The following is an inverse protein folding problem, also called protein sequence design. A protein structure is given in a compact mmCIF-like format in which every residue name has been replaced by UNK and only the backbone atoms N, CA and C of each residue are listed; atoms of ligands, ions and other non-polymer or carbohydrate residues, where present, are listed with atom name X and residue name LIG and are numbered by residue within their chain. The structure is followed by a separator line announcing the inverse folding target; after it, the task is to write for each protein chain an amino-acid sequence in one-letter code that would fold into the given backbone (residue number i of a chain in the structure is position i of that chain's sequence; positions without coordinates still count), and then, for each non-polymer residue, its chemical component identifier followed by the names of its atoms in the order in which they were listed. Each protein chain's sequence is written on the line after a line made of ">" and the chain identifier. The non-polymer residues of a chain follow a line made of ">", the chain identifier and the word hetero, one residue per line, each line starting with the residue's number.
data_IF_356731837408
#
_entry.id   IF_356731837408
#
_cell.length_a   1.000
_cell.length_b   1.000
_cell.length_c   1.000
_cell.angle_alpha   90.00
_cell.angle_beta   90.00
_cell.angle_gamma   90.00
#
_symmetry.space_group_name_H-M   'P 1'
#
loop_
_entity.id
_entity.type
_entity.pdbx_description
1 polymer ?
#
# COMPACT_ATOMS: atom_id res chain seq x y z
N UNK A 1 19.99 34.95 8.51
CA UNK A 1 18.85 34.55 10.19
C UNK A 1 18.91 33.31 10.69
N UNK A 2 20.13 33.49 11.82
CA UNK A 2 20.30 32.49 12.47
C UNK A 2 19.33 32.68 13.90
N UNK A 3 19.40 31.03 14.39
CA UNK A 3 19.12 31.17 15.81
C UNK A 3 17.68 30.75 16.07
N UNK A 4 17.13 29.77 16.83
CA UNK A 4 17.44 29.38 18.32
C UNK A 4 17.63 27.94 18.06
N UNK A 5 18.41 27.22 18.55
CA UNK A 5 18.02 26.22 19.54
C UNK A 5 19.42 26.34 20.86
N UNK A 6 17.92 26.41 21.59
CA UNK A 6 19.14 26.44 22.96
C UNK A 6 18.07 25.37 23.46
N UNK A 7 19.57 24.19 24.52
CA UNK A 7 19.28 23.08 25.36
C UNK A 7 19.00 23.59 26.32
N UNK A 8 17.91 22.28 26.91
CA UNK A 8 17.65 22.33 28.32
C UNK A 8 18.16 21.08 29.02
N UNK A 9 19.37 21.18 29.41
CA UNK A 9 19.75 20.08 29.88
C UNK A 9 18.70 19.15 31.29
N UNK A 10 19.00 18.02 31.31
CA UNK A 10 17.75 17.39 32.24
C UNK A 10 18.57 17.47 33.89
N UNK A 11 17.45 17.63 34.68
CA UNK A 11 17.81 18.35 36.03
C UNK A 11 17.37 16.79 36.83
N UNK A 12 18.00 16.09 37.01
CA UNK A 12 18.07 14.90 37.77
C UNK A 12 17.03 15.09 38.97
N UNK A 13 15.76 14.61 39.03
CA UNK A 13 15.33 14.44 40.36
C UNK A 13 15.02 12.95 40.97
N UNK A 14 15.94 13.13 42.04
CA UNK A 14 16.29 11.59 43.33
C UNK A 14 15.08 11.11 44.21
N UNK A 15 14.01 10.66 42.94
CA UNK A 15 12.87 10.23 43.99
C UNK A 15 12.65 9.20 43.25
N UNK A 16 13.32 8.06 43.64
CA UNK A 16 13.04 6.60 43.09
C UNK A 16 11.80 6.10 42.98
N UNK A 17 10.44 6.79 42.11
CA UNK A 17 9.26 5.76 41.93
C UNK A 17 9.43 5.31 40.32
N UNK A 18 9.41 4.28 40.23
CA UNK A 18 9.28 3.89 38.40
C UNK A 18 8.66 4.20 37.54
N UNK A 19 9.04 4.57 37.03
CA UNK A 19 8.40 5.94 35.69
C UNK A 19 7.42 5.41 34.68
N UNK A 20 5.92 5.36 35.14
CA UNK A 20 5.15 5.12 33.95
C UNK A 20 5.61 5.52 32.61
N UNK A 21 6.20 4.39 31.90
CA UNK A 21 6.06 4.55 30.47
C UNK A 21 4.89 5.46 29.69
N UNK A 22 5.56 6.67 29.28
CA UNK A 22 4.54 7.60 28.82
C UNK A 22 3.75 6.48 27.19
N UNK A 23 2.23 6.77 28.05
CA UNK A 23 1.21 6.87 27.15
C UNK A 23 1.64 7.67 25.80
N UNK A 24 2.29 7.07 24.94
CA UNK A 24 1.89 7.93 23.53
C UNK A 24 1.10 8.84 23.39
N UNK A 25 1.13 10.45 23.48
CA UNK A 25 0.69 11.64 23.24
C UNK A 25 -0.48 11.46 21.99
N UNK A 26 -1.64 11.39 21.78
CA UNK A 26 -1.96 11.83 20.52
C UNK A 26 -1.76 12.22 19.98
N UNK A 27 -1.15 12.17 18.38
CA UNK A 27 -0.39 12.79 17.23
C UNK A 27 -1.08 14.12 17.43
N UNK A 28 -0.75 15.37 17.01
CA UNK A 28 -1.21 16.86 17.04
C UNK A 28 -2.08 16.26 15.66
N UNK A 29 -3.71 17.28 15.51
CA UNK A 29 -4.68 17.47 14.32
C UNK A 29 -3.99 17.65 13.13
N UNK A 30 -3.31 18.87 13.17
CA UNK A 30 -2.42 19.19 12.16
C UNK A 30 -1.79 17.56 11.47
N UNK A 31 -0.80 16.89 11.97
CA UNK A 31 -0.32 15.82 12.29
C UNK A 31 -0.86 14.86 10.81
N UNK A 32 -2.39 14.57 11.46
CA UNK A 32 -3.45 13.92 11.16
C UNK A 32 -3.77 14.00 9.90
N UNK A 33 -4.44 15.44 9.75
CA UNK A 33 -4.67 16.05 8.76
C UNK A 33 -3.77 15.62 7.47
N UNK A 34 -2.22 16.02 7.57
CA UNK A 34 -1.69 15.95 6.46
C UNK A 34 -1.43 14.15 6.37
N UNK A 35 -1.86 13.24 7.05
CA UNK A 35 -1.24 12.14 6.26
C UNK A 35 -2.64 11.47 5.92
N UNK A 36 -3.86 12.37 5.98
CA UNK A 36 -5.08 11.73 4.88
C UNK A 36 -4.46 12.38 3.76
N UNK A 37 -4.07 13.59 3.56
CA UNK A 37 -3.74 14.21 2.35
C UNK A 37 -2.95 13.08 1.74
N UNK A 38 -2.10 12.53 2.70
CA UNK A 38 -1.04 11.97 1.61
C UNK A 38 -1.65 10.78 1.05
N UNK A 39 -2.51 10.34 1.79
CA UNK A 39 -3.75 9.25 1.79
C UNK A 39 -3.58 8.93 -0.05
N UNK A 40 -4.49 10.05 0.37
CA UNK A 40 -5.21 10.50 -0.83
C UNK A 40 -4.68 10.64 -2.35
N UNK A 41 -3.37 11.47 -1.73
CA UNK A 41 -2.35 11.88 -3.03
C UNK A 41 -1.86 10.24 -3.25
N UNK A 42 -1.21 9.46 -2.28
CA UNK A 42 -1.16 8.28 -3.00
C UNK A 42 -2.06 7.38 -3.97
N UNK A 43 -3.70 7.51 -3.76
CA UNK A 43 -4.32 7.44 -4.38
C UNK A 43 -4.29 7.70 -5.49
N UNK A 44 -4.25 9.06 -5.96
CA UNK A 44 -4.23 9.31 -7.17
C UNK A 44 -3.27 8.80 -8.02
N UNK A 45 -1.73 8.76 -7.52
CA UNK A 45 -0.51 8.60 -7.70
C UNK A 45 -0.26 6.69 -8.16
N UNK A 46 -1.05 6.03 -7.21
CA UNK A 46 -1.13 4.09 -7.64
C UNK A 46 -2.42 4.64 -8.92
N UNK A 47 -3.44 5.22 -8.69
CA UNK A 47 -4.24 5.07 -9.91
C UNK A 47 -3.84 5.46 -11.66
N UNK A 48 -2.92 6.20 -11.21
CA UNK A 48 -1.75 6.79 -12.75
C UNK A 48 -0.65 5.56 -12.72
N UNK A 49 -0.45 5.53 -11.94
CA UNK A 49 1.01 4.23 -12.44
C UNK A 49 0.42 3.25 -12.96
N UNK A 50 -0.64 2.70 -12.10
CA UNK A 50 -1.65 1.10 -12.41
C UNK A 50 -2.45 1.49 -14.22
N UNK A 51 -2.95 2.70 -14.29
CA UNK A 51 -3.05 2.88 -16.08
C UNK A 51 -2.19 2.56 -17.06
N UNK A 52 -1.11 3.51 -16.35
CA UNK A 52 0.22 3.51 -17.66
C UNK A 52 1.26 2.65 -17.59
N UNK A 53 0.98 1.68 -16.44
CA UNK A 53 1.94 0.29 -16.65
C UNK A 53 0.68 -0.62 -17.61
N UNK A 54 -0.68 -0.70 -17.56
CA UNK A 54 -1.33 -1.06 -18.62
C UNK A 54 -1.10 -1.06 -19.69
N UNK A 55 -0.92 0.59 -19.99
CA UNK A 55 -0.17 0.70 -21.66
C UNK A 55 0.53 -0.06 -22.09
N UNK A 56 1.47 0.11 -20.87
CA UNK A 56 2.48 -0.86 -20.89
C UNK A 56 2.54 -2.32 -21.39
N UNK A 57 1.76 -2.94 -20.68
CA UNK A 57 1.41 -4.59 -20.67
C UNK A 57 0.91 -4.86 -22.45
N UNK A 58 0.44 -3.89 -23.01
CA UNK A 58 -0.30 -3.78 -24.20
C UNK A 58 0.97 -3.51 -25.46
N UNK A 59 2.23 -3.40 -24.82
CA UNK A 59 3.31 -3.32 -25.45
C UNK A 59 4.43 -4.31 -25.85
N UNK A 60 4.68 -4.42 -27.07
CA UNK A 60 5.84 -5.69 -27.11
C UNK A 60 7.33 -5.13 -25.77
N UNK A 61 7.58 -6.17 -25.53
CA UNK A 61 7.39 -7.86 -25.26
C UNK A 61 6.55 -7.79 -24.25
N UNK A 62 6.02 -6.94 -24.16
CA UNK A 62 4.54 -8.43 -22.98
C UNK A 62 3.39 -8.99 -23.66
N UNK A 63 2.92 -7.89 -24.48
CA UNK A 63 2.05 -8.25 -25.22
C UNK A 63 2.22 -9.86 -26.04
N UNK A 64 3.48 -10.16 -26.21
CA UNK A 64 3.66 -11.11 -26.73
C UNK A 64 4.13 -12.84 -26.09
N UNK A 65 4.13 -12.17 -24.54
CA UNK A 65 4.63 -12.98 -23.45
C UNK A 65 3.48 -14.10 -22.64
N UNK A 66 4.09 -14.86 -22.07
CA UNK A 66 3.05 -15.72 -21.46
C UNK A 66 1.63 -15.26 -20.51
N UNK A 67 0.71 -15.30 -20.19
CA UNK A 67 -0.44 -14.70 -19.52
C UNK A 67 0.15 -14.08 -17.99
N UNK A 68 1.32 -15.09 -17.34
CA UNK A 68 1.60 -14.78 -16.02
C UNK A 68 2.76 -14.15 -16.62
N UNK A 69 3.80 -14.53 -16.75
CA UNK A 69 4.96 -14.00 -17.47
C UNK A 69 5.38 -12.28 -17.33
N UNK A 70 4.40 -12.05 -18.39
CA UNK A 70 3.94 -10.51 -18.89
C UNK A 70 4.01 -9.31 -17.68
N UNK A 71 3.03 -9.86 -16.73
CA UNK A 71 2.69 -9.01 -15.55
C UNK A 71 3.73 -9.00 -14.67
N UNK A 72 4.38 -10.31 -14.20
CA UNK A 72 5.58 -10.35 -13.52
C UNK A 72 6.80 -9.52 -13.67
N UNK A 73 7.13 -9.28 -14.65
CA UNK A 73 8.53 -9.20 -15.74
C UNK A 73 7.88 -7.55 -15.82
N UNK A 74 7.04 -7.35 -16.23
CA UNK A 74 6.45 -5.51 -15.82
C UNK A 74 6.10 -5.13 -14.18
N UNK A 75 6.37 -5.70 -13.64
CA UNK A 75 6.63 -5.91 -12.04
C UNK A 75 7.81 -5.81 -11.67
N UNK A 76 8.73 -6.13 -12.26
CA UNK A 76 10.24 -6.33 -11.70
C UNK A 76 10.31 -5.14 -12.51
N UNK A 77 10.55 -4.69 -13.50
CA UNK A 77 10.96 -3.44 -14.49
C UNK A 77 10.52 -2.73 -13.76
N UNK A 78 9.26 -2.41 -13.37
CA UNK A 78 8.99 -1.61 -12.58
C UNK A 78 9.45 -1.41 -10.83
N UNK A 79 9.48 -2.04 -10.54
CA UNK A 79 9.91 -1.85 -9.02
C UNK A 79 11.60 -1.49 -9.02
N UNK A 80 12.32 -1.89 -10.06
CA UNK A 80 13.54 -1.85 -10.55
C UNK A 80 13.51 -0.03 -10.79
N UNK A 81 12.38 0.04 -11.30
CA UNK A 81 13.05 1.55 -11.90
C UNK A 81 12.55 2.78 -10.91
N UNK A 82 11.60 1.94 -10.12
CA UNK A 82 10.82 2.96 -9.37
C UNK A 82 12.31 2.58 -7.60
N UNK A 83 12.69 1.94 -7.70
CA UNK A 83 13.59 1.89 -6.76
C UNK A 83 14.77 3.13 -7.32
N UNK A 84 15.13 3.14 -8.25
CA UNK A 84 16.13 4.21 -9.13
C UNK A 84 15.76 5.78 -8.95
N UNK A 85 14.65 6.06 -9.04
CA UNK A 85 13.42 6.74 -8.54
C UNK A 85 13.67 7.49 -7.10
N UNK A 86 13.63 6.46 -6.69
CA UNK A 86 13.24 6.56 -4.60
C UNK A 86 14.93 6.81 -4.47
N UNK A 87 15.75 5.93 -4.96
CA UNK A 87 17.13 6.19 -4.66
C UNK A 87 17.91 7.21 -5.01
N UNK A 88 17.64 7.96 -6.36
CA UNK A 88 17.50 9.41 -6.60
C UNK A 88 16.96 10.17 -5.78
N UNK A 89 16.28 10.05 -4.90
CA UNK A 89 15.28 11.07 -3.92
C UNK A 89 16.38 11.20 -2.79
N UNK A 90 16.49 9.71 -2.19
CA UNK A 90 17.22 10.14 -1.46
C UNK A 90 18.59 10.78 -1.12
N UNK A 91 19.17 10.36 -2.68
CA UNK A 91 20.61 11.11 -3.12
C UNK A 91 19.98 12.69 -3.24
N UNK A 92 19.32 13.20 -3.31
CA UNK A 92 18.85 14.80 -3.36
C UNK A 92 18.49 15.28 -2.43
N UNK A 93 18.52 14.02 -1.70
CA UNK A 93 17.70 14.57 0.12
C UNK A 93 19.12 14.20 1.14
N UNK A 94 20.19 14.08 0.69
CA UNK A 94 21.13 13.37 1.89
C UNK A 94 20.69 12.28 2.55
N UNK A 95 20.25 11.18 2.17
CA UNK A 95 19.69 10.24 3.15
C UNK A 95 20.30 8.67 2.52
N UNK A 96 20.95 9.13 1.50
CA UNK A 96 21.86 7.72 0.55
C UNK A 96 22.00 6.52 2.11
N UNK A 97 23.20 7.10 3.08
CA UNK A 97 23.40 6.72 4.12
C UNK A 97 22.99 6.22 4.81
N UNK A 98 21.62 6.18 4.97
CA UNK A 98 20.86 5.61 6.10
C UNK A 98 20.42 4.24 5.11
N UNK A 99 20.21 4.04 4.30
CA UNK A 99 19.92 2.89 3.20
C UNK A 99 20.51 1.67 4.31
N UNK A 100 22.00 1.27 4.14
CA UNK A 100 22.85 0.55 4.38
C UNK A 100 22.41 0.71 5.68
N UNK A 101 22.62 1.22 6.63
CA UNK A 101 22.36 1.41 8.53
C UNK A 101 20.78 0.95 8.30
N UNK A 102 20.01 1.52 7.65
CA UNK A 102 18.15 0.96 8.11
C UNK A 102 18.19 -0.57 7.60
N UNK A 103 18.58 -1.01 6.66
CA UNK A 103 19.01 -2.52 5.99
C UNK A 103 19.45 -3.60 7.22
N UNK A 104 20.64 -3.25 7.42
CA UNK A 104 21.58 -3.71 8.47
C UNK A 104 20.58 -3.99 9.68
N UNK A 105 19.95 -3.12 9.55
CA UNK A 105 18.79 -2.95 11.15
C UNK A 105 17.64 -3.73 11.79
N UNK A 106 17.27 -4.53 12.35
CA UNK A 106 16.44 -5.63 12.74
C UNK A 106 14.60 -5.06 12.25
N UNK A 107 14.45 -3.69 12.69
CA UNK A 107 13.66 -2.71 11.86
C UNK A 107 13.94 -3.22 10.18
N UNK A 108 14.81 -3.09 9.43
CA UNK A 108 14.90 -2.93 8.14
C UNK A 108 14.55 -4.65 7.54
N UNK A 109 14.89 -5.72 8.37
CA UNK A 109 15.01 -6.82 8.14
C UNK A 109 13.42 -7.34 8.15
N UNK A 110 12.55 -6.84 9.28
CA UNK A 110 11.31 -6.86 9.35
C UNK A 110 10.51 -5.83 7.71
N UNK A 111 10.74 -4.81 7.43
CA UNK A 111 10.61 -4.18 6.37
C UNK A 111 10.86 -5.05 4.89
N UNK A 112 11.38 -5.78 5.09
CA UNK A 112 12.68 -6.71 3.99
C UNK A 112 11.53 -7.88 3.39
N UNK A 113 10.72 -8.31 4.61
CA UNK A 113 10.15 -9.47 5.41
C UNK A 113 8.79 -8.91 4.34
N UNK A 114 7.86 -7.50 4.90
CA UNK A 114 7.14 -7.10 5.02
C UNK A 114 6.99 -7.15 3.03
N UNK A 115 8.30 -6.56 2.40
CA UNK A 115 8.11 -6.07 0.86
C UNK A 115 8.17 -7.60 0.08
N UNK A 116 8.25 -8.59 1.00
CA UNK A 116 8.61 -10.09 0.02
C UNK A 116 6.86 -10.63 0.15
N UNK A 117 6.42 -10.84 1.36
CA UNK A 117 4.67 -10.58 1.50
C UNK A 117 4.17 -9.76 0.74
N UNK A 118 3.95 -8.79 0.68
CA UNK A 118 3.31 -7.82 -0.12
C UNK A 118 3.62 -7.65 -1.49
N UNK A 119 4.86 -8.08 -1.87
CA UNK A 119 5.62 -7.89 -3.38
C UNK A 119 5.30 -9.37 -4.33
N UNK A 120 6.06 -9.83 -4.01
CA UNK A 120 6.42 -11.06 -4.75
C UNK A 120 5.01 -12.28 -4.70
N UNK A 121 4.96 -12.13 -3.28
CA UNK A 121 3.81 -13.46 -2.84
C UNK A 121 2.41 -13.44 -3.16
N UNK A 122 2.26 -11.61 -2.38
CA UNK A 122 0.87 -11.41 -2.19
C UNK A 122 0.53 -11.00 -4.20
N UNK A 123 1.95 -10.77 -5.15
CA UNK A 123 1.16 -10.24 -5.93
C UNK A 123 1.32 -11.61 -7.14
N UNK A 124 1.94 -12.42 -7.10
CA UNK A 124 1.92 -14.02 -7.47
C UNK A 124 0.89 -14.42 -7.16
N UNK A 125 -0.03 -14.39 -5.88
CA UNK A 125 -1.12 -15.24 -5.79
C UNK A 125 -2.28 -14.25 -6.18
N UNK A 126 -2.12 -13.30 -6.73
CA UNK A 126 -3.62 -12.28 -6.78
C UNK A 126 -3.02 -12.60 -9.00
N UNK A 127 -2.21 -12.46 -9.00
CA UNK A 127 -1.89 -12.76 -10.84
C UNK A 127 -2.78 -14.37 -11.02
N UNK A 128 -1.91 -14.97 -9.54
CA UNK A 128 -2.50 -16.62 -9.91
C UNK A 128 -4.57 -16.85 -9.98
N UNK A 129 -4.89 -15.85 -8.54
CA UNK A 129 -5.79 -15.47 -8.39
C UNK A 129 -6.92 -15.52 -9.70
N UNK A 130 -6.68 -14.16 -10.28
CA UNK A 130 -7.08 -14.34 -11.78
C UNK A 130 -6.89 -14.92 -12.83
N UNK A 131 -5.82 -16.26 -12.77
CA UNK A 131 -5.75 -17.06 -13.55
C UNK A 131 -7.14 -17.96 -13.56
N UNK A 132 -7.20 -18.42 -11.80
CA UNK A 132 -8.17 -19.56 -11.88
C UNK A 132 -9.18 -19.07 -11.18
N UNK A 133 -9.56 -18.13 -10.79
CA UNK A 133 -11.04 -17.60 -10.22
C UNK A 133 -11.36 -16.73 -11.40
N UNK A 134 -10.56 -16.15 -12.32
CA UNK A 134 -11.37 -14.82 -13.01
C UNK A 134 -10.65 -13.65 -12.60
N UNK A 135 -10.54 -12.32 -12.92
CA UNK A 135 -10.26 -11.43 -12.59
C UNK A 135 -11.51 -10.73 -11.97
N UNK A 136 -12.76 -10.69 -11.79
CA UNK A 136 -13.53 -10.01 -11.01
C UNK A 136 -13.81 -10.42 -9.15
N UNK A 137 -13.42 -11.97 -9.29
CA UNK A 137 -13.56 -12.48 -7.95
C UNK A 137 -12.06 -11.86 -7.45
N UNK A 138 -10.62 -12.44 -8.03
CA UNK A 138 -9.31 -11.86 -7.95
C UNK A 138 -9.15 -10.25 -7.03
N UNK A 139 -10.03 -9.15 -8.16
CA UNK A 139 -10.35 -8.06 -7.75
C UNK A 139 -10.83 -7.41 -6.59
N UNK A 140 -12.47 -8.13 -6.66
CA UNK A 140 -13.04 -8.25 -5.47
C UNK A 140 -13.07 -8.32 -4.11
N UNK A 141 -12.02 -9.61 -3.79
CA UNK A 141 -11.36 -9.93 -3.01
C UNK A 141 -10.26 -9.28 -2.47
N UNK A 142 -9.28 -9.38 -3.11
CA UNK A 142 -8.41 -7.85 -3.14
C UNK A 142 -8.45 -6.48 -2.57
N UNK A 143 -9.32 -6.06 -2.98
CA UNK A 143 -9.98 -4.71 -2.46
C UNK A 143 -10.41 -5.25 -1.45
N UNK A 144 -10.71 -6.38 -0.29
CA UNK A 144 -10.68 -6.33 1.22
C UNK A 144 -9.42 -5.81 1.89
N UNK A 145 -8.47 -6.28 1.46
CA UNK A 145 -7.26 -5.92 2.01
C UNK A 145 -7.17 -4.85 3.15
N UNK A 146 -7.78 -3.55 3.17
CA UNK A 146 -7.68 -2.15 4.02
C UNK A 146 -8.51 -3.00 5.38
N UNK A 147 -9.45 -3.96 4.97
CA UNK A 147 -10.20 -4.29 6.54
C UNK A 147 -9.39 -5.47 7.57
N UNK A 148 -8.58 -6.00 6.13
CA UNK A 148 -7.75 -6.74 6.88
C UNK A 148 -6.47 -5.92 7.61
N UNK A 149 -5.97 -5.24 7.00
CA UNK A 149 -5.10 -4.08 7.35
C UNK A 149 -5.58 -3.42 8.59
N UNK A 150 -7.20 -2.83 8.87
CA UNK A 150 -7.60 -2.44 9.97
C UNK A 150 -7.78 -3.38 11.49
N UNK A 151 -7.95 -4.34 11.14
CA UNK A 151 -8.25 -5.48 12.10
C UNK A 151 -6.72 -6.04 12.71
N UNK A 152 -5.65 -6.37 11.82
CA UNK A 152 -4.53 -6.29 12.17
C UNK A 152 -3.48 -5.15 12.87
N UNK A 153 -3.94 -4.31 12.06
CA UNK A 153 -3.47 -2.91 12.71
C UNK A 153 -3.98 -2.91 14.57
N UNK A 154 -5.34 -2.75 14.35
CA UNK A 154 -5.87 -3.16 15.90
C UNK A 154 -5.25 -4.32 16.57
N UNK A 155 -4.74 -5.31 16.70
CA UNK A 155 -5.00 -6.49 17.16
C UNK A 155 -3.11 -5.75 17.67
N UNK A 156 -2.21 -5.90 16.67
CA UNK A 156 -0.70 -5.49 16.83
C UNK A 156 -0.02 -4.03 17.15
N UNK A 157 -0.47 -3.28 16.64
CA UNK A 157 -0.05 -1.88 16.73
C UNK A 157 -1.22 -1.32 17.85
N UNK A 158 -2.17 -1.69 17.72
CA UNK A 158 -3.12 -1.22 19.01
C UNK A 158 -3.93 -0.35 18.55
N UNK A 159 -4.07 0.45 17.37
CA UNK A 159 -5.00 1.38 16.70
C UNK A 159 -6.41 1.14 17.32
N UNK A 160 -6.66 2.52 17.59
CA UNK A 160 -8.10 2.54 17.94
C UNK A 160 -9.16 3.13 16.79
N UNK A 161 -9.96 2.43 16.01
CA UNK A 161 -10.72 2.81 14.99
C UNK A 161 -12.27 2.43 15.82
N UNK A 162 -12.41 3.37 14.83
CA UNK A 162 -14.21 4.18 15.60
C UNK A 162 -15.31 2.81 14.94
N UNK A 163 -16.48 3.26 15.80
CA UNK A 163 -18.02 2.74 14.22
C UNK A 163 -17.74 2.94 13.53
N UNK A 164 -17.63 4.57 13.39
CA UNK A 164 -18.08 4.82 12.32
C UNK A 164 -16.55 4.60 10.96
N UNK A 165 -15.47 4.73 11.55
CA UNK A 165 -14.18 4.25 10.90
C UNK A 165 -14.11 2.70 10.27
N UNK A 166 -15.10 1.68 11.10
CA UNK A 166 -15.21 0.47 10.78
C UNK A 166 -16.47 0.15 9.52
N UNK A 167 -17.28 1.12 9.97
CA UNK A 167 -18.89 1.31 8.59
C UNK A 167 -17.87 1.80 7.30
N UNK A 168 -17.00 2.89 7.23
CA UNK A 168 -16.32 3.46 6.49
C UNK A 168 -15.51 2.18 5.27
N UNK A 169 -15.05 1.70 6.13
CA UNK A 169 -13.99 0.64 5.61
C UNK A 169 -14.81 -0.74 5.19
N UNK A 170 -16.15 -0.79 5.92
CA UNK A 170 -17.07 -1.85 5.07
C UNK A 170 -17.71 -1.25 4.07
N UNK A 171 -18.19 0.10 3.81
CA UNK A 171 -18.36 0.89 2.89
C UNK A 171 -17.60 1.24 2.00
N UNK A 172 -16.55 1.47 1.68
CA UNK A 172 -14.90 1.06 0.85
C UNK A 172 -14.93 -0.29 0.01
N UNK A 173 -15.28 -1.15 0.81
CA UNK A 173 -14.76 -2.81 0.69
C UNK A 173 -15.75 -2.83 -0.46
N UNK A 174 -16.99 -2.77 0.03
CA UNK A 174 -18.12 -3.11 -0.74
C UNK A 174 -18.34 -2.28 -2.09
N UNK A 175 -18.23 -0.90 -2.01
CA UNK A 175 -18.07 0.07 -3.40
C UNK A 175 -16.47 -0.52 -4.30
N UNK A 176 -15.66 -1.19 -3.66
CA UNK A 176 -14.75 -1.47 -4.36
C UNK A 176 -15.08 -3.20 -5.09
N UNK A 177 -15.86 -4.11 -4.53
CA UNK A 177 -16.60 -4.97 -5.04
C UNK A 177 -17.11 -4.69 -6.05
N UNK A 178 -18.73 -3.72 -5.91
CA UNK A 178 -19.56 -3.64 -7.03
C UNK A 178 -18.86 -2.84 -8.16
N UNK A 179 -17.72 -1.98 -8.40
CA UNK A 179 -16.72 -1.44 -9.08
C UNK A 179 -16.20 -2.71 -10.14
N UNK A 180 -15.53 -3.44 -9.55
CA UNK A 180 -14.99 -4.87 -10.31
C UNK A 180 -15.74 -5.95 -10.31
N UNK A 181 -16.63 -6.74 -9.67
CA UNK A 181 -17.49 -7.81 -9.76
C UNK A 181 -17.86 -8.00 -11.44
N UNK A 182 -17.34 -9.24 -11.71
CA UNK A 182 -18.07 -9.31 -13.06
C UNK A 182 -18.38 -10.67 -13.00
N UNK A 183 -19.49 -10.98 -13.46
CA UNK A 183 -19.86 -13.05 -13.41
C UNK A 183 -18.88 -13.87 -14.32
N UNK A 184 -18.12 -14.71 -13.28
CA UNK A 184 -17.48 -15.98 -14.26
C UNK A 184 -18.17 -15.96 -15.79
N UNK A 185 -17.16 -15.93 -16.54
CA UNK A 185 -17.63 -16.71 -17.61
C UNK A 185 -16.88 -18.12 -17.99
N UNK A 186 -18.23 -19.13 -18.29
CA UNK A 186 -17.53 -20.33 -18.37
C UNK A 186 -17.25 -21.21 -17.15
N UNK A 187 -16.76 -22.30 -17.55
CA UNK A 187 -15.96 -24.03 -16.63
C UNK A 187 -15.08 -23.26 -16.19
N UNK A 188 -14.29 -23.04 -14.53
CA UNK A 188 -13.19 -22.95 -14.15
C UNK A 188 -12.58 -23.99 -12.92
N UNK A 189 -11.94 -24.53 -13.59
CA UNK A 189 -11.95 -25.98 -12.94
C UNK A 189 -10.79 -25.89 -11.37
N UNK A 190 -10.43 -24.66 -11.36
CA UNK A 190 -9.00 -24.23 -10.31
C UNK A 190 -10.09 -23.08 -9.83
N UNK A 191 -11.25 -22.69 -9.75
CA UNK A 191 -11.90 -22.00 -9.01
C UNK A 191 -11.53 -21.74 -7.85
N UNK A 192 -11.46 -22.36 -6.62
CA UNK A 192 -11.38 -22.37 -5.71
C UNK A 192 -10.31 -22.12 -4.88
N UNK A 193 -8.92 -23.28 -5.63
CA UNK A 193 -7.85 -22.43 -5.74
C UNK A 193 -7.14 -21.27 -6.00
N UNK A 194 -7.97 -20.84 -7.32
CA UNK A 194 -7.72 -19.51 -7.38
C UNK A 194 -7.91 -18.38 -6.48
N UNK A 195 -9.45 -18.45 -5.72
CA UNK A 195 -9.98 -17.65 -4.50
C UNK A 195 -8.95 -17.48 -3.66
N UNK A 196 -8.21 -18.83 -3.30
CA UNK A 196 -7.73 -18.90 -1.67
C UNK A 196 -6.07 -18.49 -2.56
N UNK A 197 -5.44 -18.51 -3.21
CA UNK A 197 -4.66 -17.73 -4.18
C UNK A 197 -5.41 -16.50 -3.90
N UNK A 198 -5.86 -15.18 -4.70
CA UNK A 198 -6.38 -13.82 -4.45
C UNK A 198 -6.43 -13.94 -2.49
N UNK A 199 -7.19 -14.43 -1.51
CA UNK A 199 -7.40 -14.00 -0.29
C UNK A 199 -5.57 -14.35 0.13
N UNK A 200 -4.76 -14.58 -0.23
CA UNK A 200 -3.15 -14.32 -0.01
C UNK A 200 -2.60 -13.39 -0.21
N UNK A 201 -3.16 -12.94 -1.78
CA UNK A 201 -2.63 -11.46 -2.07
C UNK A 201 -3.19 -10.57 -0.96
N UNK A 202 -4.78 -10.81 -0.46
CA UNK A 202 -5.34 -9.79 0.33
C UNK A 202 -4.44 -9.48 1.58
N UNK A 203 -4.65 -10.80 2.15
CA UNK A 203 -3.69 -11.00 3.50
C UNK A 203 -2.45 -10.71 3.41
N UNK A 204 -1.72 -11.10 2.48
CA UNK A 204 -0.20 -10.05 2.14
C UNK A 204 0.00 -8.83 1.99
N UNK A 205 -0.54 -8.28 1.46
CA UNK A 205 -1.15 -6.40 1.25
C UNK A 205 -1.34 -6.17 2.90
N UNK A 206 -2.05 -6.22 3.45
CA UNK A 206 -2.60 -6.34 5.14
C UNK A 206 -1.74 -6.64 5.81
N UNK A 207 -0.94 -7.45 5.73
CA UNK A 207 0.57 -7.71 6.65
C UNK A 207 1.69 -6.66 6.19
N UNK A 208 1.87 -6.91 4.91
CA UNK A 208 2.40 -5.74 4.66
C UNK A 208 2.94 -4.91 5.00
N UNK A 209 1.64 -3.57 5.12
CA UNK A 209 1.10 -2.33 5.24
C UNK A 209 1.18 -2.25 6.90
N UNK A 210 1.13 -3.48 7.88
CA UNK A 210 0.94 -3.17 9.28
C UNK A 210 2.78 -3.82 9.78
N UNK A 211 3.52 -4.51 9.22
CA UNK A 211 4.87 -4.59 9.69
C UNK A 211 5.94 -3.19 9.21
N UNK A 212 5.48 -2.83 7.83
CA UNK A 212 6.00 -1.38 7.39
C UNK A 212 5.71 -0.28 8.50
N UNK A 213 4.26 -0.06 9.47
CA UNK A 213 4.32 0.93 10.06
C UNK A 213 5.43 0.55 11.42
N UNK A 214 5.32 -0.86 11.63
CA UNK A 214 6.04 -1.02 12.61
C UNK A 214 7.39 -1.29 12.51
N UNK A 215 7.78 -1.40 11.42
CA UNK A 215 9.49 -0.87 11.03
C UNK A 215 9.53 0.39 11.07
N UNK A 216 8.60 1.60 10.40
CA UNK A 216 9.03 2.58 10.16
C UNK A 216 8.65 3.88 11.92
N UNK A 217 8.87 2.61 12.81
CA UNK A 217 9.21 3.23 14.36
C UNK A 217 10.34 3.74 14.39
N UNK A 218 11.52 2.85 13.74
CA UNK A 218 12.71 3.30 13.21
C UNK A 218 13.71 3.32 12.01
N UNK A 219 12.27 3.39 11.28
CA UNK A 219 12.84 3.93 9.60
C UNK A 219 12.46 4.34 9.21
N UNK A 220 12.98 5.55 8.94
CA UNK A 220 12.46 6.88 8.23
C UNK A 220 11.78 6.24 6.99
N UNK A 221 10.07 7.02 6.77
CA UNK A 221 9.04 6.39 5.67
C UNK A 221 10.12 6.50 4.39
N UNK A 222 10.40 7.58 4.40
CA UNK A 222 11.19 7.65 2.20
C UNK A 222 12.16 6.32 2.41
N UNK A 223 13.06 6.20 3.36
CA UNK A 223 14.35 4.80 3.39
C UNK A 223 13.24 3.59 3.26
N UNK A 224 12.31 3.20 4.39
CA UNK A 224 11.35 2.48 3.98
C UNK A 224 10.39 1.74 2.77
N UNK A 225 10.08 2.65 2.16
CA UNK A 225 9.56 2.80 1.00
C UNK A 225 10.83 2.29 -0.19
N UNK A 226 11.66 2.83 -0.09
CA UNK A 226 13.07 2.88 -0.77
C UNK A 226 13.48 0.91 -0.76
N UNK A 227 13.94 0.70 0.68
CA UNK A 227 14.14 -0.64 0.86
C UNK A 227 13.19 -1.88 0.24
N UNK A 228 11.76 -1.23 0.94
CA UNK A 228 10.69 -2.10 0.18
C UNK A 228 10.58 -2.70 -1.44
N UNK A 229 11.06 -1.44 -2.12
CA UNK A 229 11.06 -1.29 -3.84
C UNK A 229 12.24 -1.97 -4.45
N UNK A 230 13.34 -1.83 -3.70
CA UNK A 230 14.63 -2.78 -3.72
C UNK A 230 14.83 -4.19 -3.12
N UNK A 231 13.98 -4.52 -1.84
CA UNK A 231 13.48 -5.67 -2.13
C UNK A 231 12.75 -6.40 -3.13
N UNK A 232 11.92 -6.03 -3.21
CA UNK A 232 11.08 -6.37 -4.44
C UNK A 232 11.63 -7.23 -5.47
N UNK A 233 12.01 -6.03 -6.04
CA UNK A 233 12.94 -6.13 -7.25
C UNK A 233 13.53 -7.37 -7.20
N UNK A 234 14.90 -7.49 -6.16
CA UNK A 234 15.76 -8.41 -5.79
C UNK A 234 15.43 -9.84 -5.93
N UNK A 235 14.21 -10.18 -5.08
CA UNK A 235 13.29 -10.95 -5.17
C UNK A 235 12.46 -11.59 -6.40
N UNK A 236 11.97 -10.54 -7.19
CA UNK A 236 11.82 -10.73 -9.00
C UNK A 236 12.66 -11.45 -9.55
N UNK A 237 13.61 -10.67 -9.32
CA UNK A 237 14.76 -10.97 -10.55
C UNK A 237 15.82 -12.56 -10.32
N UNK A 238 15.77 -12.56 -8.76
CA UNK A 238 16.60 -13.91 -8.18
C UNK A 238 15.45 -15.14 -7.99
N UNK A 239 14.61 -14.93 -7.91
CA UNK A 239 13.41 -15.93 -7.73
C UNK A 239 12.17 -16.24 -8.30
N UNK A 240 11.82 -15.57 -8.75
CA UNK A 240 10.15 -15.29 -9.25
C UNK A 240 10.71 -15.39 -10.59
N UNK A 241 11.38 -14.41 -11.20
CA UNK A 241 11.36 -14.39 -12.92
C UNK A 241 12.27 -15.46 -13.27
N UNK A 242 13.29 -16.40 -12.85
CA UNK A 242 13.62 -17.78 -12.88
C UNK A 242 12.79 -18.87 -12.98
N UNK A 243 11.78 -18.74 -12.10
CA UNK A 243 11.18 -19.77 -12.01
C UNK A 243 9.96 -19.62 -12.94
N UNK A 244 9.52 -18.99 -13.21
CA UNK A 244 8.29 -18.26 -14.70
C UNK A 244 9.38 -18.66 -15.88
N UNK A 245 10.56 -18.18 -16.40
CA UNK A 245 10.88 -18.37 -17.26
C UNK A 245 10.88 -17.08 -17.85
N UNK A 246 10.90 -15.89 -16.92
CA UNK A 246 10.36 -14.29 -17.19
C UNK A 246 11.82 -13.79 -17.34
N UNK A 247 12.98 -13.67 -17.49
CA UNK A 247 13.61 -12.60 -17.32
C UNK A 247 14.45 -12.39 -19.25
N UNK A 248 14.36 -13.74 -20.20
CA UNK A 248 14.21 -13.49 -21.21
C UNK A 248 12.83 -12.05 -21.49
N UNK A 249 12.14 -11.99 -21.07
CA UNK A 249 10.60 -11.11 -21.59
C UNK A 249 10.97 -9.24 -21.02
N UNK A 250 11.94 -9.71 -19.05
CA UNK A 250 12.20 -8.80 -18.70
C UNK A 250 13.68 -7.97 -19.49
N UNK A 251 14.67 -8.74 -20.39
CA UNK A 251 15.93 -8.06 -20.61
C UNK A 251 15.77 -7.26 -22.01
N UNK A 252 14.29 -8.11 -23.14
CA UNK A 252 13.73 -7.70 -24.18
C UNK A 252 13.00 -6.19 -23.63
N UNK A 253 12.60 -5.76 -22.71
CA UNK A 253 11.46 -5.03 -21.93
C UNK A 253 12.76 -3.91 -22.26
N UNK A 254 13.96 -4.02 -21.29
CA UNK A 254 14.96 -3.03 -21.27
C UNK A 254 15.44 -2.54 -22.40
N UNK A 255 14.86 -3.34 -23.71
CA UNK A 255 15.99 -2.98 -24.78
C UNK A 255 14.29 -2.23 -25.54
N UNK A 256 13.21 -1.87 -24.99
CA UNK A 256 12.41 -1.81 -25.80
C UNK A 256 11.59 -0.26 -26.28
N UNK A 257 10.54 -0.08 -26.46
CA UNK A 257 9.60 1.48 -26.17
C UNK A 257 9.10 1.64 -25.11
N UNK A 258 8.56 0.25 -24.34
CA UNK A 258 8.00 0.20 -23.19
C UNK A 258 8.60 0.49 -22.23
N UNK A 259 9.83 0.47 -22.36
CA UNK A 259 10.22 0.80 -20.63
C UNK A 259 10.61 2.24 -20.27
N UNK A 260 9.95 3.44 -21.46
CA UNK A 260 9.73 4.33 -21.43
C UNK A 260 8.79 4.76 -20.68
N UNK A 261 7.60 3.95 -21.22
CA UNK A 261 6.36 3.51 -20.82
C UNK A 261 5.72 3.16 -19.19
N UNK A 262 6.92 2.07 -18.85
CA UNK A 262 7.71 1.73 -17.66
C UNK A 262 7.82 2.60 -16.52
N UNK A 263 8.75 2.97 -17.12
CA UNK A 263 9.36 4.53 -16.40
C UNK A 263 9.06 5.67 -16.22
N UNK A 264 7.60 6.27 -16.48
CA UNK A 264 6.69 6.88 -16.16
C UNK A 264 5.72 6.41 -15.34
N UNK A 265 5.40 5.04 -15.39
CA UNK A 265 4.62 4.23 -14.39
C UNK A 265 5.34 4.01 -13.10
N UNK A 266 6.46 3.91 -13.18
CA UNK A 266 7.31 3.61 -12.26
C UNK A 266 7.96 4.83 -11.24
N UNK A 267 7.30 6.30 -12.14
CA UNK A 267 7.80 7.53 -11.30
C UNK A 267 6.53 7.41 -10.79
N UNK A 268 4.92 7.12 -11.21
CA UNK A 268 4.17 7.46 -10.07
C UNK A 268 3.71 6.51 -9.02
N UNK A 269 4.59 5.55 -9.90
CA UNK A 269 4.75 4.42 -8.33
C UNK A 269 5.36 4.60 -7.00
N UNK A 270 6.67 5.10 -7.55
CA UNK A 270 7.60 6.00 -6.77
C UNK A 270 7.18 6.79 -5.79
N UNK A 271 6.56 8.04 -6.52
CA UNK A 271 5.71 8.63 -6.05
C UNK A 271 4.51 8.74 -5.09
N UNK A 272 3.66 7.42 -5.12
CA UNK A 272 2.46 6.63 -4.63
C UNK A 272 3.00 6.42 -3.11
N UNK A 273 4.24 5.46 -3.28
CA UNK A 273 4.86 4.58 -2.14
C UNK A 273 5.29 5.65 -1.37
N UNK A 274 6.05 7.13 -1.58
CA UNK A 274 6.59 7.66 -0.42
C UNK A 274 5.15 8.08 0.24
N UNK A 275 4.75 8.80 -0.70
CA UNK A 275 3.08 9.58 0.11
C UNK A 275 2.67 8.48 0.83
N UNK A 276 2.23 6.81 0.26
CA UNK A 276 1.26 6.10 1.25
C UNK A 276 2.23 5.82 2.65
N UNK A 277 3.55 5.44 2.66
CA UNK A 277 4.65 5.35 4.01
C UNK A 277 4.42 6.44 4.77
N UNK A 278 4.22 7.89 3.87
CA UNK A 278 4.24 8.94 4.76
C UNK A 278 3.11 8.93 5.37
N UNK A 279 1.47 8.61 4.64
CA UNK A 279 0.29 8.26 5.31
C UNK A 279 0.49 7.83 6.43
N UNK A 280 0.36 6.29 5.87
CA UNK A 280 1.09 5.37 7.03
C UNK A 280 1.30 5.25 8.40
N UNK A 281 2.18 6.45 8.25
CA UNK A 281 3.22 6.64 9.21
C UNK A 281 2.63 7.61 10.41
N UNK A 282 1.93 8.64 9.60
CA UNK A 282 1.20 10.15 10.07
C UNK A 282 -0.33 9.63 10.13
N UNK A 283 -1.29 8.75 10.30
CA UNK A 283 -2.69 8.86 10.21
C UNK A 283 -2.86 7.16 10.45
N UNK A 284 -1.62 6.07 10.40
CA UNK A 284 -1.96 4.93 11.03
C UNK A 284 -2.82 4.28 9.55
N UNK A 285 -2.65 2.88 9.26
CA UNK A 285 -2.59 1.70 8.17
C UNK A 285 -4.40 1.69 8.53
N UNK A 286 -5.10 1.86 9.27
CA UNK A 286 -6.81 2.03 9.83
C UNK A 286 -7.14 3.53 9.12
N UNK A 287 -6.87 4.16 8.34
CA UNK A 287 -6.99 5.66 7.84
C UNK A 287 -6.37 5.22 6.49
N UNK A 288 -5.03 5.32 6.20
CA UNK A 288 -4.34 5.15 5.25
C UNK A 288 -4.38 4.94 4.45
N UNK A 289 -4.74 2.87 4.40
CA UNK A 289 -4.97 2.17 3.45
C UNK A 289 -6.79 2.40 2.69
N UNK A 290 -7.84 2.52 3.45
CA UNK A 290 -8.97 3.10 2.91
C UNK A 290 -9.03 4.27 2.20
N UNK A 291 -8.42 5.13 2.32
CA UNK A 291 -7.84 6.30 2.09
C UNK A 291 -7.37 6.02 -0.15
N UNK A 292 -6.18 5.53 0.36
CA UNK A 292 -5.09 4.67 -0.62
C UNK A 292 -6.04 3.92 -1.77
N UNK A 293 -7.20 3.38 -1.46
CA UNK A 293 -8.22 2.43 -1.84
C UNK A 293 -8.86 3.10 -3.09
N UNK A 294 -8.58 4.51 -2.90
CA UNK A 294 -10.05 5.62 -3.85
C UNK A 294 -8.21 5.83 -4.99
N UNK A 295 -7.43 4.93 -5.20
CA UNK A 295 -6.43 5.02 -6.37
C UNK A 295 -7.52 3.99 -7.52
N UNK A 296 -8.16 3.28 -7.15
CA UNK A 296 -9.62 2.33 -7.91
C UNK A 296 -10.48 3.80 -8.87
N UNK A 297 -10.60 4.98 -8.29
CA UNK A 297 -11.72 5.75 -8.61
C UNK A 297 -10.14 6.96 -8.97
N UNK A 298 -9.64 7.19 -9.17
CA UNK A 298 -8.15 7.32 -10.12
C UNK A 298 -7.88 6.99 -11.14
N UNK A 299 -8.14 5.47 -11.24
CA UNK A 299 -7.85 5.19 -12.36
C UNK A 299 -8.66 4.41 -13.21
N UNK A 300 -10.05 5.12 -12.97
CA UNK A 300 -11.21 5.44 -13.77
C UNK A 300 -11.23 6.36 -14.84
N UNK A 301 -10.82 7.38 -13.84
CA UNK A 301 -10.67 8.88 -14.33
C UNK A 301 -9.35 9.06 -15.23
N UNK A 302 -8.17 8.29 -14.84
CA UNK A 302 -7.25 8.55 -15.77
C UNK A 302 -7.21 7.52 -17.24
N UNK A 303 -8.21 5.94 -16.97
CA UNK A 303 -8.96 5.52 -17.98
C UNK A 303 -9.75 6.39 -19.00
N UNK A 304 -10.21 6.50 -18.74
CA UNK A 304 -11.58 7.65 -19.34
C UNK A 304 -10.26 8.21 -19.96
N UNK A 305 -9.35 9.42 -19.43
CA UNK A 305 -8.94 10.42 -20.33
C UNK A 305 -7.62 9.84 -20.97
N UNK A 306 -6.61 8.90 -20.99
CA UNK A 306 -5.63 8.09 -21.37
C UNK A 306 -5.93 7.04 -22.40
N UNK A 307 -6.85 6.21 -22.16
CA UNK A 307 -7.81 5.36 -22.61
C UNK A 307 -9.07 5.42 -23.78
N UNK A 308 -9.84 6.44 -23.74
CA UNK A 308 -10.93 6.92 -23.98
C UNK A 308 -11.90 5.43 -23.38
N UNK A 309 -11.76 4.95 -22.05
CA UNK A 309 -12.56 4.03 -21.19
C UNK A 309 -14.41 4.92 -21.37
N UNK A 310 -15.12 4.21 -21.42
CA UNK A 310 -16.60 4.64 -21.00
C UNK A 310 -16.97 3.78 -20.03
N UNK A 311 -16.88 4.21 -18.78
CA UNK A 311 -17.51 4.29 -17.76
C UNK A 311 -18.65 3.35 -17.91
N UNK A 312 -18.89 2.20 -17.47
CA UNK A 312 -20.03 1.45 -17.33
C UNK A 312 -21.43 1.76 -15.84
N UNK A 313 -22.43 2.28 -15.75
CA UNK A 313 -23.17 2.44 -14.72
C UNK A 313 -22.35 1.71 -13.31
N UNK A 314 -22.23 0.80 -13.01
CA UNK A 314 -21.72 -0.44 -12.40
C UNK A 314 -20.30 0.29 -11.78
N UNK A 315 -19.52 0.56 -12.66
CA UNK A 315 -18.58 1.17 -12.14
C UNK A 315 -18.48 2.52 -11.53
N UNK A 316 -19.49 3.65 -11.94
CA UNK A 316 -19.52 4.71 -11.57
C UNK A 316 -20.20 4.53 -10.04
N UNK A 317 -21.65 3.69 -9.95
CA UNK A 317 -22.12 3.26 -8.54
C UNK A 317 -21.25 2.68 -7.69
N UNK A 318 -19.93 1.43 -7.82
CA UNK A 318 -18.88 1.53 -6.97
C UNK A 318 -18.25 2.47 -6.76
N UNK A 319 -17.91 3.26 -7.25
CA UNK A 319 -16.47 4.41 -7.72
C UNK A 319 -17.56 5.74 -5.67
N UNK A 320 -19.01 5.78 -6.80
CA UNK A 320 -19.69 6.62 -5.50
C UNK A 320 -19.60 5.97 -4.08
N UNK A 321 -19.71 4.56 -4.37
CA UNK A 321 -20.00 4.15 -2.73
C UNK A 321 -18.77 3.49 -1.72
N UNK A 322 -17.86 3.37 -2.74
CA UNK A 322 -16.12 3.83 -2.59
C UNK A 322 -15.37 5.01 -1.95
N UNK A 323 -16.42 5.79 -2.54
CA UNK A 323 -15.94 7.27 -2.49
C UNK A 323 -16.75 7.95 -0.60
N UNK A 324 -18.00 7.27 -1.06
CA UNK A 324 -18.86 7.77 0.34
C UNK A 324 -18.29 6.90 1.57
N UNK A 325 -17.59 5.56 1.52
CA UNK A 325 -17.10 4.79 2.18
C UNK A 325 -15.90 5.77 3.15
N UNK A 326 -15.30 6.04 1.86
CA UNK A 326 -13.74 6.88 2.34
C UNK A 326 -14.02 7.90 3.00
N UNK A 327 -15.22 9.17 3.08
CA UNK A 327 -15.52 10.12 3.68
C UNK A 327 -15.91 9.52 4.81
N UNK A 328 -16.79 8.38 5.44
CA UNK A 328 -16.87 7.83 6.63
C UNK A 328 -15.79 7.84 7.57
N UNK A 329 -14.52 6.89 7.04
CA UNK A 329 -13.39 7.02 7.94
C UNK A 329 -12.87 8.18 8.02
N UNK A 330 -12.87 9.26 6.74
CA UNK A 330 -12.43 10.17 7.47
C UNK A 330 -13.17 11.36 8.35
N UNK A 331 -14.58 10.97 8.46
CA UNK A 331 -15.03 11.67 9.37
C UNK A 331 -15.16 10.52 10.61
N UNK A 332 -14.91 9.63 10.71
CA UNK A 332 -14.82 8.30 12.47
C UNK A 332 -13.64 9.04 12.78
N UNK A 333 -12.27 10.05 12.06
CA UNK A 333 -11.40 9.73 13.04
C UNK A 333 -11.81 10.89 14.43
N UNK A 334 -11.40 10.25 15.91
CA UNK A 334 -11.78 10.77 17.09
C UNK A 334 -11.34 12.09 16.76
N UNK A 335 -12.30 13.35 17.47
CA UNK A 335 -12.42 14.50 17.76
C UNK A 335 -11.84 14.63 19.18
N UNK A 336 -11.21 15.52 19.54
CA UNK A 336 -10.41 15.41 20.52
C UNK A 336 -11.26 15.83 22.39
N UNK A 337 -10.75 14.26 23.04
CA UNK A 337 -11.34 14.34 24.02
C UNK A 337 -12.82 13.27 24.19
N UNK A 338 -14.21 13.69 23.60
CA UNK A 338 -15.44 12.93 24.45
C UNK A 338 -15.67 11.83 23.66
N UNK A 339 -15.14 11.70 22.56
CA UNK A 339 -15.20 10.43 21.93
C UNK A 339 -14.27 9.37 22.12
N UNK A 340 -13.41 9.95 23.13
CA UNK A 340 -12.54 8.62 23.78
C UNK A 340 -13.19 7.95 25.15
N UNK A 341 -14.29 9.20 25.97
CA UNK A 341 -15.11 8.66 27.04
C UNK A 341 -15.62 7.12 26.52
N UNK A 342 -16.31 7.48 25.39
CA UNK A 342 -17.72 6.04 24.47
C UNK A 342 -16.89 5.56 24.27
N UNK A 343 -15.66 5.40 23.61
CA UNK A 343 -14.96 3.99 23.06
C UNK A 343 -14.26 3.06 24.25
N UNK A 344 -13.81 3.74 24.78
CA UNK A 344 -13.36 3.28 26.70
C UNK A 344 -14.43 2.42 27.54
N UNK A 345 -15.52 2.97 27.24
CA UNK A 345 -17.14 2.88 28.03
C UNK A 345 -17.59 1.02 26.91
N UNK A 346 -17.39 1.40 25.93
CA UNK A 346 -17.46 -0.58 24.95
C UNK A 346 -16.36 -1.11 25.02
N UNK A 347 -15.02 -0.75 25.00
CA UNK A 347 -14.21 -1.55 25.45
C UNK A 347 -13.01 -1.45 26.49
N UNK A 348 -13.78 -1.82 27.16
CA UNK A 348 -12.27 -1.39 28.34
C UNK A 348 -10.86 -1.61 28.38
N UNK A 349 -10.18 -1.35 29.09
CA UNK A 349 -8.43 -1.69 28.61
C UNK A 349 -8.46 -2.88 29.22
N UNK A 350 -7.75 -4.48 28.67
CA UNK A 350 -7.85 -5.66 29.03
C UNK A 350 -7.09 -5.47 30.95
N UNK A 351 -7.86 -5.42 31.40
CA UNK A 351 -7.16 -5.63 33.27
C UNK A 351 -5.80 -6.80 33.33
N UNK A 352 -5.11 -5.78 33.66
CA UNK A 352 -3.62 -5.82 34.06
C UNK A 352 -3.60 -6.88 34.85
#
# INVERSE_FOLDING_TARGET
>A
MTSVIAGSEPVADATGTAGAVPVASAAPLTYRRSGLAWALLSGGFWGADGVILGVALAMTPFIGAAALVAPLAAAALHDGLATGWMVAFNAATGRLGRLPRSLASRHGLILCAAAVIGGPIAMSGYLFGIKYAGAAYALALSATYPAVGAVLSRVFLRERVSRRGWLGIAVTVAGAIIATYTPPDGDLPHFYLGIALAAVATIGWGVEGVLAIHAMKAVEPVVAGTLRMATSVVVYVVVVLPLVGGLPVLASALGSTSLWVVLGAAAAGAASYLTYYAANHLAGASRAMPLNSLYAVWAIVFSVVLTGLHPTPQLVAGVLVTFTGALLVVSGAPRSGDDLAEDEAIFPPAAR
#
